data_IF_405976963980
#
_entry.id   IF_405976963980
#
_cell.length_a   1.000
_cell.length_b   1.000
_cell.length_c   1.000
_cell.angle_alpha   90.00
_cell.angle_beta   90.00
_cell.angle_gamma   90.00
#
_symmetry.space_group_name_H-M   'P 1'
#
loop_
_entity.id
_entity.type
_entity.pdbx_description
1 polymer ?
#
# COMPACT_ATOMS: atom_id res chain seq x y z
N UNK A 1 -18.53 3.58 -26.40
CA UNK A 1 -17.81 2.51 -27.26
C UNK A 1 -16.72 1.96 -26.39
N UNK A 2 -16.29 0.59 -25.96
CA UNK A 2 -14.96 0.56 -24.95
C UNK A 2 -13.74 0.47 -26.33
N UNK A 3 -12.77 1.20 -25.51
CA UNK A 3 -11.61 1.14 -26.65
C UNK A 3 -10.88 -0.16 -25.77
N UNK A 4 -11.10 -1.55 -26.50
CA UNK A 4 -10.07 -2.25 -25.60
C UNK A 4 -9.04 -2.15 -26.10
N UNK A 5 -7.87 -1.25 -26.19
CA UNK A 5 -6.22 -1.43 -26.62
C UNK A 5 -5.04 -1.18 -24.88
N UNK A 6 -4.27 -1.00 -24.64
CA UNK A 6 -2.93 -2.19 -25.18
C UNK A 6 -2.72 -2.83 -23.91
N UNK A 7 -2.08 -4.12 -23.90
CA UNK A 7 -1.52 -4.55 -22.89
C UNK A 7 -0.04 -3.79 -22.30
N UNK A 8 -0.11 -2.89 -22.39
CA UNK A 8 0.73 -1.59 -21.46
C UNK A 8 -0.19 -0.65 -21.26
N UNK A 9 0.16 -0.27 -20.35
CA UNK A 9 -0.46 1.71 -19.94
C UNK A 9 0.05 1.99 -18.38
N UNK A 10 1.15 2.36 -18.16
CA UNK A 10 1.65 2.76 -16.99
C UNK A 10 0.97 4.63 -17.26
N UNK A 11 -0.24 5.10 -16.46
CA UNK A 11 -0.23 6.51 -16.82
C UNK A 11 0.67 7.47 -16.62
N UNK A 12 0.28 8.54 -16.58
CA UNK A 12 1.57 9.91 -16.67
C UNK A 12 1.68 9.53 -14.68
N UNK A 13 0.83 9.46 -14.11
CA UNK A 13 1.15 9.49 -12.65
C UNK A 13 1.99 8.49 -12.57
N UNK A 14 1.74 6.97 -12.42
CA UNK A 14 2.98 6.08 -12.56
C UNK A 14 4.18 6.35 -13.21
N UNK A 15 4.46 6.83 -14.65
CA UNK A 15 5.57 7.40 -14.71
C UNK A 15 6.31 8.30 -13.96
N UNK A 16 5.60 9.40 -13.20
CA UNK A 16 5.74 10.70 -12.32
C UNK A 16 6.27 9.98 -10.96
N UNK A 17 5.21 8.95 -10.53
CA UNK A 17 6.05 8.03 -9.26
C UNK A 17 7.48 7.39 -9.54
N UNK A 18 7.59 6.73 -10.36
CA UNK A 18 8.75 5.92 -10.72
C UNK A 18 10.01 6.52 -10.88
N UNK A 19 9.93 8.00 -11.28
CA UNK A 19 11.03 9.13 -11.67
C UNK A 19 10.72 9.98 -9.94
N UNK A 20 10.62 9.73 -9.54
CA UNK A 20 10.54 10.36 -7.97
C UNK A 20 10.18 11.63 -8.50
N UNK A 21 9.11 12.44 -9.19
CA UNK A 21 8.46 13.84 -9.46
C UNK A 21 7.21 14.06 -8.42
N UNK A 22 7.34 14.52 -7.02
CA UNK A 22 6.56 14.95 -6.28
C UNK A 22 5.41 15.98 -6.59
N UNK A 23 5.69 16.94 -7.35
CA UNK A 23 5.70 18.13 -8.03
C UNK A 23 4.42 17.69 -8.97
N UNK A 24 4.80 16.64 -9.68
CA UNK A 24 4.06 16.28 -10.96
C UNK A 24 3.55 15.40 -10.55
N UNK A 25 3.36 14.68 -9.64
CA UNK A 25 2.30 13.63 -8.95
C UNK A 25 1.38 14.38 -8.60
N UNK A 26 1.31 15.29 -7.79
CA UNK A 26 0.38 16.32 -7.11
C UNK A 26 -0.13 17.30 -8.37
N UNK A 27 0.36 17.60 -9.57
CA UNK A 27 -0.56 18.19 -10.52
C UNK A 27 -0.87 17.64 -11.20
N UNK A 28 -0.74 16.37 -11.36
CA UNK A 28 -1.64 14.93 -11.72
C UNK A 28 -2.92 14.65 -11.16
N UNK A 29 -2.99 14.53 -10.13
CA UNK A 29 -3.98 14.18 -8.69
C UNK A 29 -5.05 15.09 -9.14
N UNK A 30 -4.41 16.53 -8.98
CA UNK A 30 -4.96 17.89 -8.78
C UNK A 30 -6.14 18.06 -9.92
N UNK A 31 -5.39 17.53 -10.84
CA UNK A 31 -5.89 17.56 -12.29
C UNK A 31 -7.01 16.38 -12.06
N UNK A 32 -7.01 15.88 -11.97
CA UNK A 32 -8.04 14.39 -11.87
C UNK A 32 -7.31 13.48 -10.61
N UNK A 33 -7.88 13.20 -9.38
CA UNK A 33 -7.79 11.95 -8.28
C UNK A 33 -8.16 10.80 -8.86
N UNK A 34 -8.75 10.47 -9.62
CA UNK A 34 -8.78 9.21 -10.02
C UNK A 34 -7.69 8.06 -10.35
N UNK A 35 -7.04 9.23 -10.63
CA UNK A 35 -5.50 8.47 -11.30
C UNK A 35 -4.87 7.90 -10.39
N UNK A 36 -5.47 7.91 -9.41
CA UNK A 36 -4.19 7.32 -8.07
C UNK A 36 -5.45 5.50 -7.93
N UNK A 37 -6.37 5.59 -8.47
CA UNK A 37 -6.99 4.22 -8.39
C UNK A 37 -6.57 3.47 -9.93
N UNK A 38 -6.23 3.37 -10.60
CA UNK A 38 -5.62 2.81 -12.00
C UNK A 38 -4.43 2.42 -11.77
N UNK A 39 -4.33 0.92 -11.88
CA UNK A 39 -3.54 -0.13 -11.81
C UNK A 39 -2.43 -0.21 -12.65
N UNK A 40 -1.65 -0.10 -12.84
CA UNK A 40 -0.33 -0.36 -13.85
C UNK A 40 -0.60 -2.26 -14.43
N UNK A 41 0.02 -2.49 -16.00
CA UNK A 41 0.40 -3.70 -16.02
C UNK A 41 0.55 -4.95 -15.50
N UNK A 42 1.10 -3.99 -14.42
CA UNK A 42 1.96 -5.46 -13.03
C UNK A 42 1.05 -5.30 -11.84
N UNK A 43 -0.03 -4.58 -11.90
CA UNK A 43 -1.40 -4.64 -10.56
C UNK A 43 -1.19 -3.79 -9.25
N UNK A 44 -0.22 -2.41 -10.18
CA UNK A 44 0.19 -1.73 -9.12
C UNK A 44 -0.47 -0.58 -8.94
N UNK A 45 -0.97 0.15 -8.23
CA UNK A 45 -1.49 1.27 -8.16
C UNK A 45 -0.60 2.52 -7.51
N UNK A 46 -0.34 3.67 -7.94
CA UNK A 46 0.16 4.94 -7.75
C UNK A 46 1.26 4.67 -5.93
N UNK A 47 0.34 4.47 -5.04
CA UNK A 47 0.19 4.51 -3.63
C UNK A 47 0.92 2.93 -3.44
N UNK A 48 0.83 1.87 -3.86
CA UNK A 48 1.77 0.93 -3.34
C UNK A 48 2.94 0.98 -4.18
N UNK A 49 3.25 1.37 -5.69
CA UNK A 49 4.11 2.02 -6.39
C UNK A 49 5.27 2.84 -5.50
N UNK A 50 4.61 3.86 -5.00
CA UNK A 50 5.28 4.50 -4.09
C UNK A 50 6.03 4.08 -2.77
N UNK A 51 4.93 3.39 -1.78
CA UNK A 51 5.54 2.84 -0.62
C UNK A 51 6.64 1.47 -1.16
N UNK A 52 6.80 0.93 -1.91
CA UNK A 52 7.77 -0.32 -2.61
C UNK A 52 8.95 0.36 -2.73
N UNK A 53 8.85 1.47 -3.70
CA UNK A 53 10.12 3.16 -3.59
C UNK A 53 10.86 3.64 -2.40
N UNK A 54 10.13 3.84 -1.48
CA UNK A 54 10.07 4.53 -0.19
C UNK A 54 10.00 5.72 -0.33
N UNK A 55 9.00 6.23 -1.81
CA UNK A 55 9.05 7.60 -2.12
C UNK A 55 7.85 8.01 -0.99
N UNK A 56 8.62 8.46 0.43
CA UNK A 56 7.68 9.20 1.21
C UNK A 56 6.78 10.28 1.58
N UNK A 57 7.94 11.39 0.56
CA UNK A 57 6.86 12.29 -0.11
C UNK A 57 5.39 12.13 -0.90
N UNK A 58 5.58 11.36 -1.93
CA UNK A 58 5.21 11.26 -2.77
C UNK A 58 3.44 10.18 -2.38
N UNK A 59 3.78 9.43 -1.64
CA UNK A 59 3.01 8.88 -0.38
C UNK A 59 2.06 9.71 0.15
N UNK A 60 2.63 10.70 0.49
CA UNK A 60 2.15 11.61 1.56
C UNK A 60 1.06 12.32 0.33
N UNK A 61 1.66 13.13 -0.35
CA UNK A 61 0.90 14.01 -1.43
C UNK A 61 -0.38 12.82 -1.72
N UNK A 62 -0.23 11.57 -2.01
CA UNK A 62 -1.37 11.11 -3.00
C UNK A 62 -2.64 10.96 -1.82
N UNK A 63 -1.79 10.71 0.25
CA UNK A 63 -2.73 10.58 0.86
C UNK A 63 -3.50 11.75 1.37
N UNK A 64 -2.56 12.74 1.06
CA UNK A 64 -3.12 13.83 1.38
C UNK A 64 -4.43 14.36 0.10
N UNK A 65 -4.30 14.37 -1.26
CA UNK A 65 -4.98 14.65 -2.54
C UNK A 65 -6.38 13.78 -2.83
N UNK A 66 -5.51 12.72 -2.00
CA UNK A 66 -6.32 11.48 -2.10
C UNK A 66 -6.80 10.72 -0.62
N UNK A 67 -8.24 11.25 0.15
CA UNK A 67 -8.17 10.70 1.50
C UNK A 67 -8.70 9.18 1.19
N UNK A 68 -8.85 8.64 0.19
CA UNK A 68 -9.49 6.94 -0.16
C UNK A 68 -8.96 6.30 -1.29
N UNK A 69 -7.98 6.20 -1.92
CA UNK A 69 -6.94 5.83 -3.01
C UNK A 69 -7.22 4.31 -3.36
N UNK A 70 -6.94 3.55 -4.26
CA UNK A 70 -6.42 2.61 -4.17
C UNK A 70 -5.37 2.24 -3.53
N UNK A 71 -5.60 0.91 -2.68
CA UNK A 71 -4.33 0.61 -1.87
C UNK A 71 -3.58 -0.64 -2.45
N UNK A 72 -4.30 -0.92 -3.74
CA UNK A 72 -3.58 -2.15 -3.94
C UNK A 72 -2.13 -2.71 -4.96
N UNK A 73 -1.85 -3.94 -4.63
CA UNK A 73 -0.39 -4.18 -5.86
C UNK A 73 -0.65 -5.46 -6.06
N UNK A 74 0.25 -6.18 -6.79
CA UNK A 74 0.50 -7.77 -7.02
C UNK A 74 0.29 -8.62 -6.08
N UNK A 75 -0.02 -9.73 -6.05
CA UNK A 75 -0.40 -10.99 -5.41
C UNK A 75 -0.72 -10.60 -4.25
N UNK A 76 -1.73 -9.70 -4.48
CA UNK A 76 -2.92 -9.76 -3.35
C UNK A 76 -2.19 -8.33 -2.21
N UNK A 77 -0.82 -8.00 -2.00
CA UNK A 77 -0.46 -7.20 -1.51
C UNK A 77 -1.03 -5.89 -1.50
N UNK A 78 -0.74 -4.82 -0.29
CA UNK A 78 -1.28 -3.54 -0.24
C UNK A 78 -0.03 -2.51 -0.30
N UNK A 79 -0.38 -1.32 -0.36
CA UNK A 79 0.59 -0.49 0.33
C UNK A 79 1.20 -0.61 1.64
N UNK A 80 0.29 -0.97 2.53
CA UNK A 80 0.45 -1.40 4.29
C UNK A 80 1.52 -2.39 4.45
N UNK A 81 1.18 -3.53 3.28
CA UNK A 81 2.38 -4.60 3.31
C UNK A 81 3.65 -3.97 3.01
N UNK A 82 3.84 -3.33 2.12
CA UNK A 82 5.24 -2.78 1.49
C UNK A 82 5.58 -1.74 2.45
N UNK A 83 4.79 -0.94 3.38
CA UNK A 83 5.33 -0.36 4.49
C UNK A 83 5.81 -0.89 5.65
N UNK A 84 5.07 -1.61 5.86
CA UNK A 84 5.61 -2.60 7.27
C UNK A 84 6.94 -3.62 6.38
N UNK A 85 7.31 -4.22 5.43
CA UNK A 85 8.56 -4.88 4.83
C UNK A 85 9.42 -3.37 4.49
N UNK A 86 9.55 -2.48 4.29
CA UNK A 86 10.24 -1.28 4.32
C UNK A 86 10.91 -0.47 5.66
N UNK A 87 10.46 -0.71 6.62
CA UNK A 87 10.25 -0.73 8.42
C UNK A 87 9.65 0.84 8.33
N UNK A 88 8.45 1.97 7.29
CA UNK A 88 8.40 3.19 7.20
C UNK A 88 7.33 3.17 8.56
N UNK A 89 7.32 3.09 9.22
CA UNK A 89 6.62 3.58 10.40
C UNK A 89 5.85 4.88 10.06
N UNK A 90 6.14 5.69 9.81
CA UNK A 90 5.06 7.00 9.53
C UNK A 90 3.88 7.23 8.39
N UNK A 91 4.86 5.54 7.10
CA UNK A 91 3.91 5.56 6.50
C UNK A 91 2.55 4.77 6.88
N UNK A 92 3.08 3.60 7.23
CA UNK A 92 2.46 2.85 8.37
C UNK A 92 1.34 3.69 8.93
N UNK A 93 1.76 4.34 9.88
CA UNK A 93 0.79 5.25 10.98
C UNK A 93 -0.34 5.69 10.08
N UNK A 94 -0.02 6.57 8.47
CA UNK A 94 -0.72 7.70 7.96
C UNK A 94 -1.98 6.35 6.95
N UNK A 95 -1.22 5.16 6.67
CA UNK A 95 -2.22 3.97 6.38
C UNK A 95 -3.70 3.43 7.59
N UNK A 96 -3.10 3.61 8.12
CA UNK A 96 -3.51 2.94 9.36
C UNK A 96 -4.63 3.88 9.52
N UNK A 97 -4.37 5.28 9.75
CA UNK A 97 -5.48 6.39 10.30
C UNK A 97 -6.59 5.96 8.48
N UNK A 98 -6.08 6.47 8.02
CA UNK A 98 -6.63 6.56 6.48
C UNK A 98 -7.96 5.01 6.53
N UNK A 99 -7.26 4.04 6.03
CA UNK A 99 -7.92 2.93 6.39
C UNK A 99 -7.64 1.88 6.91
N UNK A 100 -8.60 1.92 8.42
CA UNK A 100 -7.92 0.80 9.75
C UNK A 100 -7.76 -0.50 9.13
N UNK A 101 -8.92 -0.80 8.35
CA UNK A 101 -9.01 -2.28 7.84
C UNK A 101 -7.91 -3.19 6.94
N UNK A 102 -6.85 -2.69 6.38
CA UNK A 102 -5.55 -2.49 6.07
C UNK A 102 -5.06 -3.57 6.80
N UNK A 103 -4.81 -3.33 8.29
CA UNK A 103 -4.05 -4.65 9.08
C UNK A 103 -4.43 -5.80 9.08
N UNK A 104 -5.57 -6.30 8.34
CA UNK A 104 -6.01 -7.47 8.29
C UNK A 104 -6.04 -8.24 6.80
N UNK A 105 -6.17 -7.79 6.07
CA UNK A 105 -6.08 -7.47 4.70
C UNK A 105 -4.95 -9.10 4.66
N UNK A 106 -5.10 -9.94 3.77
CA UNK A 106 -4.44 -11.00 3.74
C UNK A 106 -3.84 -10.68 1.86
N UNK A 107 -2.25 -10.89 2.46
CA UNK A 107 -1.60 -11.12 0.28
C UNK A 107 -2.13 -12.48 0.19
N UNK A 108 -1.86 -12.88 -1.04
CA UNK A 108 -2.20 -14.28 -1.65
C UNK A 108 -1.49 -15.88 -0.55
N UNK A 109 -0.47 -15.33 -0.32
CA UNK A 109 0.08 -16.35 0.82
C UNK A 109 -0.68 -16.50 1.86
N UNK A 110 -1.78 -16.10 2.29
CA UNK A 110 -2.32 -15.44 3.58
C UNK A 110 -2.14 -14.81 4.80
N UNK A 111 -0.43 -14.10 4.33
CA UNK A 111 0.05 -12.94 5.41
C UNK A 111 -0.71 -11.73 5.48
N UNK A 112 -0.64 -11.05 6.48
CA UNK A 112 -1.35 -9.65 7.04
C UNK A 112 0.08 -8.99 6.98
N UNK A 113 -0.26 -7.35 7.11
CA UNK A 113 1.20 -7.10 7.99
C UNK A 113 1.50 -6.65 9.25
N UNK A 114 0.85 -7.66 9.76
CA UNK A 114 1.37 -8.08 10.79
C UNK A 114 2.44 -9.40 10.91
N UNK A 115 1.82 -10.37 9.84
CA UNK A 115 2.79 -11.19 9.71
C UNK A 115 4.57 -10.70 8.94
N UNK A 116 4.07 -9.55 8.58
CA UNK A 116 5.49 -9.13 7.69
C UNK A 116 6.28 -8.60 8.68
N UNK A 117 5.77 -7.87 10.02
CA UNK A 117 6.37 -6.79 10.89
C UNK A 117 6.93 -7.69 11.52
N UNK A 118 6.33 -8.71 12.12
CA UNK A 118 6.88 -9.86 13.62
C UNK A 118 7.84 -10.63 12.03
N UNK A 119 7.60 -11.21 11.33
CA UNK A 119 8.97 -11.80 10.64
C UNK A 119 10.40 -11.21 10.38
N UNK A 120 10.15 -9.93 10.16
CA UNK A 120 10.97 -9.02 9.97
C UNK A 120 11.66 -8.09 11.34
N UNK A 121 11.06 -8.36 12.66
CA UNK A 121 11.37 -7.73 13.72
C UNK A 121 11.32 -6.58 14.02
N UNK A 122 10.29 -6.28 13.28
CA UNK A 122 10.18 -4.58 13.55
C UNK A 122 8.69 -4.42 14.48
N UNK A 123 9.37 -4.89 15.70
CA UNK A 123 9.03 -4.55 17.07
C UNK A 123 7.96 -2.87 17.07
N UNK A 124 8.63 -1.81 16.98
CA UNK A 124 7.38 -0.61 16.80
C UNK A 124 6.15 -0.58 15.84
N UNK A 125 6.26 -1.27 14.99
CA UNK A 125 5.46 -1.67 13.45
C UNK A 125 4.65 -2.61 14.37
N UNK A 126 4.95 -3.62 14.64
CA UNK A 126 3.84 -4.52 15.10
C UNK A 126 3.49 -4.17 16.95
N UNK A 127 3.81 -3.37 17.74
CA UNK A 127 3.19 -2.42 18.86
C UNK A 127 2.03 -1.59 17.90
N UNK A 128 2.29 -1.09 16.61
CA UNK A 128 1.44 0.07 16.11
C UNK A 128 0.64 -0.40 15.20
N UNK A 129 0.26 -1.75 14.71
CA UNK A 129 -0.62 -2.74 13.90
C UNK A 129 -1.53 -3.36 15.22
N UNK A 130 -0.95 -3.30 16.62
CA UNK A 130 -1.98 -4.25 17.72
C UNK A 130 -2.55 -2.89 18.66
N UNK A 131 -1.84 -2.02 18.48
CA UNK A 131 -2.49 -0.57 19.36
C UNK A 131 -3.62 0.19 18.37
N UNK A 132 -3.62 -0.91 17.08
CA UNK A 132 -4.89 -0.26 15.66
C UNK A 132 -5.95 -1.44 16.09
N UNK A 133 -5.23 -2.47 15.57
CA UNK A 133 -6.34 -3.89 15.90
C UNK A 133 -5.80 -4.96 15.98
N UNK A 134 -5.43 -4.99 17.75
CA UNK A 134 -5.28 -6.85 18.53
C UNK A 134 -6.01 -7.56 17.60
N UNK A 135 -6.95 -7.44 17.30
CA UNK A 135 -7.73 -9.17 16.54
C UNK A 135 -6.79 -9.49 15.39
N UNK A 136 -5.77 -8.98 14.44
CA UNK A 136 -5.15 -8.81 13.57
C UNK A 136 -4.01 -10.10 13.84
N UNK A 137 -3.47 -10.23 15.51
CA UNK A 137 -2.61 -11.46 16.32
C UNK A 137 -3.52 -12.93 15.69
N UNK A 138 -4.77 -12.70 15.43
CA UNK A 138 -5.43 -14.00 15.35
C UNK A 138 -5.85 -14.51 13.97
N UNK A 139 -5.13 -13.83 12.69
CA UNK A 139 -5.04 -13.95 11.57
C UNK A 139 -4.49 -15.35 11.36
N UNK A 140 -4.43 -15.77 10.55
CA UNK A 140 -3.33 -17.09 10.44
C UNK A 140 -3.17 -17.11 8.96
N UNK A 141 -1.88 -17.42 8.67
CA UNK A 141 -1.50 -17.83 7.02
C UNK A 141 -2.70 -18.67 6.44
N UNK A 142 -2.28 -18.57 4.86
CA UNK A 142 -2.75 -19.87 4.34
C UNK A 142 -3.02 -21.54 4.70
N UNK A 143 -1.26 -21.78 5.90
CA UNK A 143 -1.13 -23.20 6.15
C UNK A 143 -2.35 -23.26 7.77
N UNK A 144 -2.45 -22.09 8.59
CA UNK A 144 -3.55 -22.10 9.51
C UNK A 144 -2.46 -21.31 10.86
N UNK A 145 -1.39 -21.58 10.43
CA UNK A 145 -0.44 -20.83 11.21
C UNK A 145 -0.23 -19.54 11.75
N UNK A 146 -0.77 -19.43 13.01
CA UNK A 146 -1.27 -18.29 13.67
C UNK A 146 0.22 -17.90 14.26
N UNK A 147 0.08 -16.58 14.37
CA UNK A 147 1.57 -15.59 14.71
C UNK A 147 2.17 -15.61 16.31
N UNK A 148 1.12 -16.80 16.93
CA UNK A 148 1.66 -16.94 18.27
C UNK A 148 0.90 -18.75 18.77
N UNK A 149 1.58 -19.16 18.48
CA UNK A 149 1.49 -20.56 18.98
C UNK A 149 2.54 -21.27 18.54
#
# INVERSE_FOLDING_TARGET
>A
MLKKTIPYENTALHEAVRNNHPQVVETLLRANPEFADIANAAGENPLYLAAVREYKEIASKILEICPSPAYIGPNGRTALHEAVISPDADLTGKLLKQKSNLAKEQDNEGWTPLHYASYANHLSIVDMLLEHDKSAAYIGDKDGRHLFM
#
